data_IF_425959078454
#
_entry.id   IF_425959078454
#
_cell.length_a   1.000
_cell.length_b   1.000
_cell.length_c   1.000
_cell.angle_alpha   90.00
_cell.angle_beta   90.00
_cell.angle_gamma   90.00
#
_symmetry.space_group_name_H-M   'P 1'
#
loop_
_entity.id
_entity.type
_entity.pdbx_description
1 polymer ?
#
# COMPACT_ATOMS: atom_id res chain seq x y z
N UNK A 1 -27.01 13.54 43.80
CA UNK A 1 -25.98 12.67 43.17
C UNK A 1 -25.04 12.25 44.52
N UNK A 2 -24.31 11.54 44.91
CA UNK A 2 -22.87 11.42 45.59
C UNK A 2 -21.86 11.71 45.05
N UNK A 3 -21.09 12.59 45.30
CA UNK A 3 -19.38 13.01 44.42
C UNK A 3 -18.61 11.43 44.58
N UNK A 4 -18.76 10.41 44.78
CA UNK A 4 -18.21 9.03 44.71
C UNK A 4 -19.09 8.55 43.29
N UNK A 5 -20.43 9.04 43.01
CA UNK A 5 -20.63 8.25 42.19
C UNK A 5 -20.34 9.04 40.39
N UNK A 6 -20.50 10.25 40.73
CA UNK A 6 -20.00 11.35 39.92
C UNK A 6 -18.12 10.85 39.43
N UNK A 7 -17.53 10.89 40.51
CA UNK A 7 -16.06 10.45 40.05
C UNK A 7 -15.94 8.94 39.74
N UNK A 8 -16.43 7.83 39.80
CA UNK A 8 -17.24 6.97 39.56
C UNK A 8 -17.24 6.95 37.76
N UNK A 9 -18.20 7.54 37.27
CA UNK A 9 -18.42 7.91 36.43
C UNK A 9 -17.83 8.30 34.91
N UNK A 10 -17.02 9.44 35.60
CA UNK A 10 -15.89 9.95 35.03
C UNK A 10 -14.96 9.02 34.83
N UNK A 11 -14.28 8.25 35.81
CA UNK A 11 -13.14 7.80 35.63
C UNK A 11 -13.32 6.31 34.22
N UNK A 12 -14.78 6.07 34.44
CA UNK A 12 -15.48 4.73 33.69
C UNK A 12 -14.89 5.24 32.44
N UNK A 13 -15.53 6.61 32.00
CA UNK A 13 -15.75 7.89 30.61
C UNK A 13 -14.12 7.79 30.13
N UNK A 14 -13.52 8.06 31.25
CA UNK A 14 -12.36 8.31 30.70
C UNK A 14 -11.08 6.67 30.39
N UNK A 15 -11.67 5.94 30.90
CA UNK A 15 -10.74 4.26 31.22
C UNK A 15 -11.51 4.22 29.49
N UNK A 16 -12.63 3.92 29.28
CA UNK A 16 -13.47 3.67 28.03
C UNK A 16 -12.49 4.52 26.89
N UNK A 17 -12.29 5.97 27.01
CA UNK A 17 -11.77 6.52 25.85
C UNK A 17 -10.40 6.25 25.58
N UNK A 18 -9.77 5.49 26.58
CA UNK A 18 -8.19 4.66 26.46
C UNK A 18 -8.48 3.50 25.78
N UNK A 19 -9.48 2.96 25.37
CA UNK A 19 -9.52 1.33 25.06
C UNK A 19 -10.01 1.55 23.59
N UNK A 20 -10.08 2.60 22.69
CA UNK A 20 -10.12 2.90 21.46
C UNK A 20 -9.34 2.07 20.61
N UNK A 21 -7.68 1.34 21.04
CA UNK A 21 -7.15 0.68 20.39
C UNK A 21 -7.49 -0.28 19.67
N UNK A 22 -8.82 -1.18 19.94
CA UNK A 22 -9.37 -2.14 19.16
C UNK A 22 -10.32 -1.29 18.12
N UNK A 23 -9.99 -0.38 17.71
CA UNK A 23 -10.52 0.13 16.41
C UNK A 23 -10.69 0.53 15.89
N UNK A 24 -8.96 0.23 15.19
CA UNK A 24 -7.88 0.02 14.56
C UNK A 24 -7.60 -0.55 13.22
N UNK A 25 -8.43 -2.13 13.48
CA UNK A 25 -8.24 -2.82 12.31
C UNK A 25 -9.76 -2.15 11.13
N UNK A 26 -9.21 -1.28 10.88
CA UNK A 26 -10.23 -0.37 10.08
C UNK A 26 -10.62 -0.78 8.88
N UNK A 27 -11.89 -1.64 9.18
CA UNK A 27 -13.57 -1.68 8.11
C UNK A 27 -13.64 -0.58 7.78
N UNK A 28 -13.27 0.61 7.72
CA UNK A 28 -13.34 2.03 6.76
C UNK A 28 -12.61 1.80 5.62
N UNK A 29 -12.14 1.09 4.55
CA UNK A 29 -11.69 0.98 3.56
C UNK A 29 -11.57 2.34 2.43
N UNK A 30 -10.95 3.49 3.65
CA UNK A 30 -10.15 4.83 2.75
C UNK A 30 -8.68 4.29 2.16
N UNK A 31 -8.53 4.46 1.10
CA UNK A 31 -7.63 4.29 0.25
C UNK A 31 -6.97 6.02 0.09
N UNK A 32 -6.13 6.32 0.34
CA UNK A 32 -5.48 7.57 0.38
C UNK A 32 -5.03 7.94 -1.01
N UNK A 33 -4.54 6.99 -1.77
CA UNK A 33 -4.28 6.95 -3.06
C UNK A 33 -5.23 6.16 -3.63
N UNK A 34 -5.17 6.77 -4.95
CA UNK A 34 -6.02 5.49 -6.28
C UNK A 34 -5.06 4.50 -6.55
N UNK A 35 -6.66 3.71 -7.17
CA UNK A 35 -6.09 2.04 -7.89
C UNK A 35 -4.38 2.17 -8.20
N UNK A 36 -3.67 1.21 -8.46
CA UNK A 36 -2.81 1.20 -9.05
C UNK A 36 -3.11 1.22 -10.66
N UNK A 37 -2.54 1.68 -11.40
CA UNK A 37 -3.28 1.09 -13.19
C UNK A 37 -2.22 0.13 -13.24
N UNK A 38 -2.85 -0.77 -13.83
CA UNK A 38 -2.65 -2.24 -14.84
C UNK A 38 -2.26 -2.18 -16.19
N UNK A 39 -0.78 -2.25 -15.66
CA UNK A 39 0.52 -2.53 -16.71
C UNK A 39 0.64 -3.71 -17.59
N UNK A 40 0.31 -4.03 -18.75
CA UNK A 40 0.82 -5.99 -18.92
C UNK A 40 2.45 -6.05 -18.53
N UNK A 41 2.04 -7.38 -18.09
CA UNK A 41 3.40 -7.73 -17.81
C UNK A 41 3.98 -7.37 -16.34
N UNK A 42 3.12 -6.87 -15.76
CA UNK A 42 4.02 -6.22 -14.67
C UNK A 42 3.08 -6.95 -13.29
N UNK A 43 3.83 -6.73 -12.32
CA UNK A 43 2.83 -6.84 -10.72
C UNK A 43 3.62 -6.28 -9.74
N UNK A 44 3.01 -5.74 -8.89
CA UNK A 44 3.76 -4.74 -7.63
C UNK A 44 3.46 -5.67 -6.30
N UNK A 45 4.65 -5.71 -6.13
CA UNK A 45 4.97 -6.18 -4.63
C UNK A 45 4.90 -5.23 -3.40
N UNK A 46 4.77 -5.74 -1.82
CA UNK A 46 5.15 -4.67 -0.69
C UNK A 46 4.05 -3.84 -0.63
N UNK A 47 3.25 -3.83 -0.75
CA UNK A 47 1.83 -3.03 -0.82
C UNK A 47 0.76 -3.50 -1.02
N UNK A 48 -0.43 -3.52 -0.04
CA UNK A 48 -1.80 -4.04 -0.65
C UNK A 48 -3.33 -3.06 0.30
N UNK A 49 -4.10 -3.40 -0.56
CA UNK A 49 -5.02 -2.39 -1.16
C UNK A 49 -6.05 -2.76 0.71
N UNK A 50 -6.41 -1.81 1.43
CA UNK A 50 -6.41 -0.08 1.19
C UNK A 50 -4.78 0.33 0.90
N UNK A 51 -4.66 1.43 0.09
CA UNK A 51 -3.29 2.29 -0.27
C UNK A 51 -3.11 3.14 0.91
N UNK A 52 -2.00 3.44 1.82
CA UNK A 52 -1.91 4.63 2.78
C UNK A 52 -0.91 5.22 2.24
N UNK A 53 -0.83 6.99 2.75
CA UNK A 53 -0.02 7.99 2.27
C UNK A 53 1.44 7.53 2.85
N UNK A 54 2.73 7.69 2.01
CA UNK A 54 4.25 7.53 2.77
C UNK A 54 3.85 5.61 1.96
N UNK A 55 3.05 4.93 1.65
CA UNK A 55 3.54 3.66 1.58
C UNK A 55 3.91 3.51 0.17
N UNK A 56 5.05 2.54 0.47
CA UNK A 56 5.84 2.23 -1.03
C UNK A 56 5.21 0.90 -1.88
N UNK A 57 5.16 1.15 -2.57
CA UNK A 57 4.92 -0.47 -3.72
C UNK A 57 6.29 -0.98 -4.43
N UNK A 58 6.26 -1.56 -4.48
CA UNK A 58 7.40 -2.28 -5.79
C UNK A 58 7.26 -2.75 -6.71
N UNK A 59 6.86 -2.35 -8.15
CA UNK A 59 6.16 -2.87 -9.70
C UNK A 59 8.02 -3.39 -9.80
N UNK A 60 7.15 -4.70 -10.68
CA UNK A 60 8.46 -5.91 -11.07
C UNK A 60 7.82 -6.10 -12.55
N UNK A 61 8.41 -6.66 -13.44
CA UNK A 61 7.73 -7.26 -14.97
C UNK A 61 7.63 -8.61 -14.49
N UNK A 62 6.83 -9.73 -14.76
CA UNK A 62 6.60 -10.82 -14.97
C UNK A 62 7.71 -11.64 -15.39
N UNK A 63 8.18 -12.76 -14.92
CA UNK A 63 8.96 -13.67 -15.26
C UNK A 63 8.61 -13.72 -16.78
N UNK A 64 9.99 -13.76 -18.04
CA UNK A 64 10.16 -14.09 -18.92
C UNK A 64 9.72 -12.68 -19.47
N UNK A 65 9.37 -11.15 -18.86
CA UNK A 65 9.30 -10.15 -19.38
C UNK A 65 10.72 -8.96 -18.98
N UNK A 66 10.69 -8.20 -19.98
CA UNK A 66 12.15 -7.13 -19.12
C UNK A 66 11.76 -5.41 -19.64
N UNK A 67 12.02 -4.54 -18.66
CA UNK A 67 11.63 -3.38 -18.75
C UNK A 67 12.04 -2.99 -20.48
N UNK A 68 11.13 -1.96 -20.79
CA UNK A 68 10.96 -1.40 -21.93
C UNK A 68 12.27 -0.10 -21.78
N UNK A 69 11.87 0.34 -21.38
CA UNK A 69 12.53 1.96 -20.58
C UNK A 69 13.44 1.81 -19.40
N UNK A 70 14.71 1.64 -19.21
CA UNK A 70 15.74 1.69 -18.03
C UNK A 70 16.18 0.07 -17.89
N UNK A 71 17.03 0.08 -16.90
CA UNK A 71 17.75 -1.48 -16.72
C UNK A 71 17.43 -2.33 -15.36
N UNK A 72 16.38 -1.23 -14.72
CA UNK A 72 15.65 -1.57 -13.33
C UNK A 72 14.62 -2.30 -13.51
N UNK A 73 14.67 -3.89 -13.03
CA UNK A 73 13.54 -4.86 -13.04
C UNK A 73 12.79 -4.76 -12.13
N UNK A 74 12.75 -4.00 -11.34
CA UNK A 74 11.87 -3.19 -9.80
C UNK A 74 11.97 -1.73 -9.79
N UNK A 75 11.03 -1.08 -10.01
CA UNK A 75 10.63 0.09 -9.64
C UNK A 75 10.08 0.48 -8.61
N UNK A 76 10.42 1.66 -7.74
CA UNK A 76 9.66 2.09 -6.12
C UNK A 76 8.25 3.04 -6.94
N UNK A 77 7.15 2.94 -5.98
CA UNK A 77 5.96 3.82 -6.45
C UNK A 77 5.85 4.18 -4.76
N UNK A 78 4.85 5.25 -4.36
CA UNK A 78 4.83 6.10 -3.43
C UNK A 78 3.95 6.65 -3.90
N UNK A 79 3.34 6.45 -2.35
CA UNK A 79 1.53 7.05 -2.97
C UNK A 79 1.90 8.30 -1.81
N UNK A 80 1.84 9.34 -2.67
CA UNK A 80 2.11 10.63 -2.10
C UNK A 80 0.70 11.65 -1.41
N UNK A 81 0.91 12.70 -1.29
CA UNK A 81 -0.21 13.36 -0.35
C UNK A 81 -1.61 14.13 -0.79
N UNK A 82 -0.66 14.57 -2.29
CA UNK A 82 -2.09 14.52 -3.68
C UNK A 82 -2.65 13.42 -3.71
N UNK A 83 -2.45 11.76 -3.11
CA UNK A 83 -3.36 10.62 -3.79
C UNK A 83 -2.87 9.84 -4.60
N UNK A 84 -2.36 10.68 -5.60
CA UNK A 84 -1.20 10.02 -6.93
C UNK A 84 0.05 9.29 -6.34
N UNK A 85 0.11 8.14 -7.11
CA UNK A 85 1.27 7.51 -7.37
C UNK A 85 2.70 8.13 -8.05
N UNK A 86 3.93 7.98 -7.21
CA UNK A 86 4.86 8.83 -7.95
C UNK A 86 5.50 8.07 -9.01
N UNK A 87 6.20 8.82 -9.73
CA UNK A 87 6.77 8.54 -11.13
C UNK A 87 5.63 7.97 -12.17
N UNK A 88 6.72 7.39 -13.08
CA UNK A 88 5.79 6.89 -14.76
C UNK A 88 5.76 5.28 -14.80
N UNK A 89 4.73 4.67 -14.74
CA UNK A 89 4.05 3.43 -15.01
C UNK A 89 5.28 2.20 -15.60
N UNK A 90 5.97 1.27 -14.94
CA UNK A 90 6.49 0.10 -15.44
C UNK A 90 6.15 -0.41 -16.43
N UNK A 91 6.95 -0.04 -17.96
CA UNK A 91 6.95 -0.71 -19.07
C UNK A 91 7.44 -1.98 -19.03
N UNK A 92 6.97 -3.31 -19.86
CA UNK A 92 7.24 -4.34 -20.29
C UNK A 92 7.49 -5.01 -21.21
N UNK A 93 7.85 -5.66 -21.79
CA UNK A 93 8.29 -6.21 -22.87
C UNK A 93 8.57 -8.09 -22.73
N UNK A 94 7.96 -8.71 -23.70
CA UNK A 94 8.48 -10.06 -23.21
C UNK A 94 9.63 -10.21 -23.90
N UNK A 95 10.39 -10.78 -23.23
CA UNK A 95 11.86 -10.76 -23.21
C UNK A 95 12.58 -12.26 -23.52
N UNK A 96 13.08 -12.46 -25.32
CA UNK A 96 13.26 -13.80 -25.28
C UNK A 96 14.05 -14.39 -24.74
N UNK A 97 14.96 -14.13 -23.49
CA UNK A 97 16.07 -14.33 -22.67
C UNK A 97 15.69 -15.37 -22.34
N UNK A 98 14.32 -15.77 -21.95
CA UNK A 98 14.32 -17.50 -21.45
C UNK A 98 14.61 -18.52 -22.57
N UNK A 99 14.36 -18.80 -23.98
CA UNK A 99 14.66 -19.75 -24.43
C UNK A 99 16.05 -19.98 -25.19
N UNK A 100 16.73 -18.97 -24.79
CA UNK A 100 18.25 -19.02 -25.12
C UNK A 100 19.33 -18.99 -24.03
N UNK A 101 19.07 -18.92 -22.62
CA UNK A 101 19.65 -19.42 -22.00
C UNK A 101 20.44 -20.38 -20.99
N UNK A 102 19.96 -21.01 -21.21
CA UNK A 102 20.44 -22.41 -20.44
C UNK A 102 21.25 -23.50 -21.61
N UNK A 103 22.24 -23.53 -21.80
CA UNK A 103 23.07 -24.11 -22.75
C UNK A 103 24.41 -24.18 -21.83
#
# INVERSE_FOLDING_TARGET
>A
MSYRVVLVLVLVTTLASRSDALFFVGLNGHSDCGVLPYVYGTFHIGCVYPYTRGETCYFRCFPGFVPVSGSQIIVPRTCLDDGTWSGEPLRCRRGFFFFFGKK
#
